data_IF_827778301006
#
_entry.id   IF_827778301006
#
_cell.length_a   1.000
_cell.length_b   1.000
_cell.length_c   1.000
_cell.angle_alpha   90.00
_cell.angle_beta   90.00
_cell.angle_gamma   90.00
#
_symmetry.space_group_name_H-M   'P 1'
#
loop_
_entity.id
_entity.type
_entity.pdbx_description
1 polymer ?
#
# COMPACT_ATOMS: atom_id res chain seq x y z
N UNK A 1 1.35 -5.73 -8.76
CA UNK A 1 0.46 -5.94 -9.74
C UNK A 1 -0.32 -7.14 -9.65
N UNK A 2 0.30 -7.96 -9.61
CA UNK A 2 0.05 -9.12 -9.44
C UNK A 2 -1.30 -9.98 -8.65
N UNK A 3 -0.77 -9.28 -7.59
CA UNK A 3 -1.40 -9.75 -6.14
C UNK A 3 -2.99 -8.95 -6.41
N UNK A 4 -2.45 -7.29 -6.86
CA UNK A 4 -3.82 -6.37 -6.76
C UNK A 4 -4.54 -6.96 -7.88
N UNK A 5 -4.44 -7.52 -9.25
CA UNK A 5 -5.31 -7.93 -9.95
C UNK A 5 -6.01 -9.49 -9.23
N UNK A 6 -5.58 -10.06 -9.04
CA UNK A 6 -6.21 -11.27 -7.79
C UNK A 6 -7.28 -10.99 -6.87
N UNK A 7 -6.52 -9.85 -6.55
CA UNK A 7 -7.91 -9.07 -5.36
C UNK A 7 -8.91 -8.51 -6.30
N UNK A 8 -8.39 -7.62 -7.08
CA UNK A 8 -9.35 -6.78 -8.22
C UNK A 8 -10.74 -7.81 -8.61
N UNK A 9 -10.26 -9.46 -9.11
CA UNK A 9 -10.70 -10.42 -9.30
C UNK A 9 -11.49 -11.18 -8.78
N UNK A 10 -11.16 -11.45 -7.05
CA UNK A 10 -11.73 -11.44 -6.04
C UNK A 10 -12.88 -10.63 -5.47
N UNK A 11 -12.58 -9.44 -5.58
CA UNK A 11 -13.85 -8.51 -5.23
C UNK A 11 -14.85 -8.17 -6.09
N UNK A 12 -14.38 -8.28 -7.53
CA UNK A 12 -15.60 -8.47 -8.57
C UNK A 12 -16.29 -10.05 -8.50
N UNK A 13 -16.12 -10.96 -8.05
CA UNK A 13 -16.45 -12.60 -8.31
C UNK A 13 -17.45 -11.92 -7.51
N UNK A 14 -17.09 -11.89 -6.12
CA UNK A 14 -17.86 -11.67 -4.50
C UNK A 14 -19.07 -10.85 -4.77
N UNK A 15 -18.56 -9.67 -5.82
CA UNK A 15 -19.25 -8.31 -5.45
C UNK A 15 -20.81 -8.20 -7.06
N UNK A 16 -20.34 -9.50 -7.81
CA UNK A 16 -20.99 -9.57 -8.79
C UNK A 16 -22.21 -10.51 -8.40
N UNK A 17 -22.33 -11.81 -7.74
CA UNK A 17 -22.89 -12.64 -7.49
C UNK A 17 -23.60 -12.17 -6.56
N UNK A 18 -23.29 -11.24 -5.48
CA UNK A 18 -24.03 -10.48 -4.24
C UNK A 18 -25.02 -9.71 -5.12
N UNK A 19 -24.51 -8.67 -5.63
CA UNK A 19 -25.74 -7.97 -6.95
C UNK A 19 -26.21 -8.49 -7.74
N UNK A 20 -26.26 -9.84 -8.51
CA UNK A 20 -26.99 -10.04 -8.84
C UNK A 20 -28.32 -10.84 -7.98
N UNK A 21 -27.69 -11.30 -7.13
CA UNK A 21 -28.98 -12.46 -6.00
C UNK A 21 -30.00 -10.92 -6.25
N UNK A 22 -29.79 -9.26 -6.13
CA UNK A 22 -30.72 -8.58 -5.88
C UNK A 22 -30.90 -7.73 -6.99
N UNK A 23 -30.81 -8.33 -7.73
CA UNK A 23 -31.29 -7.79 -9.51
C UNK A 23 -30.01 -6.47 -10.16
N UNK A 24 -29.26 -6.47 -9.52
CA UNK A 24 -28.48 -4.83 -8.45
C UNK A 24 -27.06 -4.87 -9.90
N UNK A 25 -26.59 -6.03 -10.33
CA UNK A 25 -25.93 -6.36 -11.30
C UNK A 25 -24.66 -5.32 -11.89
N UNK A 26 -25.65 -4.32 -12.83
CA UNK A 26 -25.02 -3.14 -13.35
C UNK A 26 -24.07 -2.29 -12.24
N UNK A 27 -24.33 -2.27 -11.00
CA UNK A 27 -23.72 -1.76 -9.90
C UNK A 27 -22.27 -2.33 -9.48
N UNK A 28 -22.10 -3.40 -10.09
CA UNK A 28 -21.06 -3.99 -9.84
C UNK A 28 -19.58 -4.01 -10.37
N UNK A 29 -20.03 -2.64 -11.62
CA UNK A 29 -18.70 -1.78 -11.90
C UNK A 29 -18.34 -0.80 -10.62
N UNK A 30 -19.09 -0.25 -10.26
CA UNK A 30 -18.81 0.99 -9.35
C UNK A 30 -18.28 0.36 -7.80
N UNK A 31 -18.78 -0.94 -7.67
CA UNK A 31 -18.71 -0.92 -6.64
C UNK A 31 -17.00 -2.10 -6.41
N UNK A 32 -16.42 -2.21 -7.45
CA UNK A 32 -15.20 -2.60 -8.08
C UNK A 32 -14.49 -1.47 -7.87
N UNK A 33 -15.33 -0.67 -8.59
CA UNK A 33 -14.24 0.79 -8.85
C UNK A 33 -13.67 1.70 -7.37
N UNK A 34 -15.15 1.54 -6.61
CA UNK A 34 -14.80 2.10 -5.57
C UNK A 34 -13.57 1.68 -4.60
N UNK A 35 -13.97 0.53 -4.14
CA UNK A 35 -13.35 -1.03 -3.37
C UNK A 35 -12.03 -0.64 -4.15
N UNK A 36 -11.28 -0.86 -5.06
CA UNK A 36 -9.87 -1.01 -5.79
C UNK A 36 -9.15 0.15 -5.56
N UNK A 37 -10.18 1.44 -6.16
CA UNK A 37 -9.02 2.99 -5.83
C UNK A 37 -9.22 3.43 -4.33
N UNK A 38 -10.16 2.87 -3.96
CA UNK A 38 -10.24 3.88 -2.52
C UNK A 38 -9.37 3.19 -1.22
N UNK A 39 -8.85 1.85 -1.53
CA UNK A 39 -8.96 1.15 -0.26
C UNK A 39 -8.40 -0.44 -0.73
N UNK A 40 -8.47 -1.08 -1.28
CA UNK A 40 -7.50 -2.57 -1.92
C UNK A 40 -5.70 -1.93 -2.50
N UNK A 41 -6.11 -0.87 -3.50
CA UNK A 41 -4.57 -0.73 -4.15
C UNK A 41 -3.64 -0.10 -3.25
N UNK A 42 -4.18 0.91 -2.17
CA UNK A 42 -3.15 1.65 -1.49
C UNK A 42 -2.78 0.56 -0.22
N UNK A 43 -3.61 -0.25 0.36
CA UNK A 43 -3.58 -0.98 1.57
C UNK A 43 -2.62 -2.30 1.51
N UNK A 44 -3.16 -2.82 -0.08
CA UNK A 44 -2.17 -3.69 -0.11
C UNK A 44 -0.83 -3.75 -0.20
N UNK A 45 -0.53 -2.83 -1.25
CA UNK A 45 0.71 -1.76 -2.24
C UNK A 45 1.44 -1.95 -0.83
N UNK A 46 0.55 -0.86 0.54
CA UNK A 46 1.73 -0.36 1.16
C UNK A 46 1.73 -1.91 2.48
N UNK A 47 1.24 -2.64 3.12
CA UNK A 47 1.34 -3.81 3.09
C UNK A 47 2.62 -4.68 2.67
N UNK A 48 2.64 -4.83 1.40
CA UNK A 48 3.57 -5.74 0.57
C UNK A 48 5.02 -5.49 1.27
N UNK A 49 4.76 -3.70 0.25
CA UNK A 49 6.28 -2.64 0.86
C UNK A 49 6.43 -3.18 2.54
N UNK A 50 5.83 -2.86 3.40
CA UNK A 50 6.03 -2.89 4.55
C UNK A 50 6.94 -4.14 4.92
N UNK A 51 6.05 -5.75 4.25
CA UNK A 51 7.11 -6.92 4.69
C UNK A 51 8.39 -6.65 3.93
N UNK A 52 8.61 -6.19 2.80
CA UNK A 52 9.14 -6.18 2.02
C UNK A 52 10.55 -5.15 2.65
N UNK A 53 9.82 -3.50 2.38
CA UNK A 53 11.43 -2.60 2.62
C UNK A 53 11.29 -2.01 3.55
N UNK A 54 10.26 -2.29 4.81
CA UNK A 54 10.42 -2.11 6.35
C UNK A 54 11.85 -3.29 6.63
N UNK A 55 11.24 -4.63 6.45
CA UNK A 55 12.05 -5.44 6.59
C UNK A 55 13.95 -5.52 6.32
N UNK A 56 14.22 -4.76 4.99
CA UNK A 56 15.40 -4.50 4.20
C UNK A 56 16.00 -3.49 4.49
N UNK A 57 14.97 -2.24 5.19
CA UNK A 57 15.62 -0.88 5.81
C UNK A 57 16.39 -1.41 6.90
N UNK A 58 15.53 -2.33 7.85
CA UNK A 58 16.01 -2.61 9.28
C UNK A 58 17.16 -3.69 9.13
N UNK A 59 17.11 -4.33 8.42
CA UNK A 59 18.58 -5.69 8.14
C UNK A 59 19.37 -4.52 8.00
N UNK A 60 19.49 -3.85 6.62
CA UNK A 60 20.82 -2.93 6.25
C UNK A 60 20.74 -2.15 7.43
N UNK A 61 20.15 -1.62 7.75
CA UNK A 61 20.57 -0.22 8.86
C UNK A 61 21.33 -1.05 10.44
N UNK A 62 20.44 -2.51 10.82
CA UNK A 62 20.96 -3.17 11.38
C UNK A 62 22.32 -3.71 11.55
N UNK A 63 22.57 -4.18 10.20
CA UNK A 63 23.98 -4.56 9.86
C UNK A 63 24.98 -3.73 10.15
N UNK A 64 24.67 -2.54 9.35
CA UNK A 64 25.92 -1.17 9.52
C UNK A 64 26.13 -0.97 11.24
N UNK A 65 24.74 -0.94 11.84
CA UNK A 65 24.96 -0.69 13.10
C UNK A 65 26.08 -1.62 13.81
N UNK A 66 25.98 -2.77 13.90
CA UNK A 66 26.07 -4.17 14.37
C UNK A 66 28.10 -3.90 14.18
N UNK A 67 28.51 -3.71 12.42
CA UNK A 67 29.64 -3.52 11.89
C UNK A 67 30.20 -2.11 12.39
N UNK A 68 29.76 -1.66 13.25
CA UNK A 68 30.15 -0.30 13.65
C UNK A 68 30.10 0.81 13.17
N UNK A 69 29.87 0.51 11.57
CA UNK A 69 29.86 1.77 10.65
C UNK A 69 28.81 2.90 10.53
N UNK A 70 27.83 2.53 11.38
CA UNK A 70 27.14 3.79 11.86
C UNK A 70 27.71 4.72 12.98
N UNK A 71 28.90 4.33 13.61
CA UNK A 71 29.62 5.11 14.89
C UNK A 71 30.84 5.43 13.80
N UNK A 72 31.23 4.98 12.99
CA UNK A 72 32.43 5.57 11.95
C UNK A 72 31.80 6.48 11.33
N UNK A 73 30.69 6.44 11.09
CA UNK A 73 30.21 7.85 10.26
C UNK A 73 30.00 9.13 11.05
N UNK A 74 29.37 8.99 12.67
CA UNK A 74 29.62 10.13 13.67
C UNK A 74 30.99 11.08 13.50
N UNK A 75 31.87 9.91 13.87
CA UNK A 75 33.32 9.94 14.28
C UNK A 75 33.65 10.78 12.82
N UNK A 76 33.68 10.08 11.50
CA UNK A 76 33.75 11.59 10.66
C UNK A 76 33.04 12.59 9.89
N UNK A 77 31.93 12.84 11.29
CA UNK A 77 30.77 13.88 11.15
C UNK A 77 29.76 14.09 10.19
N UNK A 78 29.29 12.92 9.81
CA UNK A 78 28.37 12.03 9.08
C UNK A 78 27.42 11.99 9.53
N UNK A 79 26.25 12.96 9.73
CA UNK A 79 24.85 12.23 10.42
C UNK A 79 24.46 11.16 9.64
N UNK A 80 23.92 10.16 10.49
CA UNK A 80 23.47 8.88 10.16
C UNK A 80 22.02 8.90 9.64
N UNK A 81 21.90 9.97 10.58
CA UNK A 81 19.66 10.19 10.29
C UNK A 81 20.00 11.02 8.56
N UNK A 82 20.65 11.55 8.26
CA UNK A 82 20.53 12.32 6.82
C UNK A 82 21.60 11.55 5.82
N UNK A 83 22.15 10.63 6.49
CA UNK A 83 23.08 9.44 5.16
C UNK A 83 21.78 8.32 5.13
N UNK A 84 21.61 7.79 6.19
CA UNK A 84 20.75 6.48 5.91
C UNK A 84 19.45 6.66 5.96
N UNK A 85 18.55 7.62 6.46
CA UNK A 85 17.00 7.40 7.01
C UNK A 85 16.30 8.56 5.78
N UNK A 86 16.86 9.90 5.44
CA UNK A 86 16.30 10.56 4.42
C UNK A 86 16.06 9.97 3.05
N UNK A 87 17.27 9.69 2.70
CA UNK A 87 17.42 8.82 0.84
C UNK A 87 16.12 7.85 0.80
N UNK A 88 15.97 6.80 1.73
CA UNK A 88 15.22 5.81 2.15
C UNK A 88 14.05 6.03 2.14
N UNK A 89 13.27 7.35 3.10
CA UNK A 89 12.04 7.79 3.25
C UNK A 89 11.74 8.58 1.88
N UNK A 90 12.65 9.47 1.34
CA UNK A 90 12.06 10.16 0.10
C UNK A 90 12.12 9.21 -0.88
N UNK A 91 12.73 8.01 -1.47
CA UNK A 91 12.72 7.16 -2.38
C UNK A 91 11.19 5.59 -1.96
N UNK A 92 10.83 6.00 -0.46
CA UNK A 92 9.44 5.54 -0.76
C UNK A 92 8.24 6.69 -0.93
N UNK A 93 8.52 7.70 -0.49
CA UNK A 93 7.56 8.39 -0.76
C UNK A 93 7.29 9.06 -2.10
N UNK A 94 8.13 8.81 -3.45
CA UNK A 94 7.62 8.58 -4.58
C UNK A 94 7.17 7.42 -5.18
N UNK A 95 8.21 6.10 -4.79
CA UNK A 95 7.73 5.20 -5.47
C UNK A 95 6.32 4.51 -4.89
N UNK A 96 5.61 4.55 -3.57
CA UNK A 96 4.41 4.00 -2.90
C UNK A 96 3.38 4.66 -3.55
N UNK A 97 3.44 6.06 -4.35
CA UNK A 97 2.16 6.21 -4.75
C UNK A 97 2.10 5.69 -5.96
N UNK A 98 3.39 5.96 -7.04
CA UNK A 98 3.65 5.42 -8.43
C UNK A 98 3.22 3.73 -8.65
N UNK A 99 3.66 2.50 -7.23
CA UNK A 99 2.94 1.70 -7.13
C UNK A 99 1.79 1.68 -6.92
N UNK A 100 1.24 2.21 -6.11
CA UNK A 100 -0.30 2.03 -5.70
C UNK A 100 -1.15 2.57 -7.31
N UNK A 101 -0.70 3.67 -7.70
CA UNK A 101 -1.45 3.70 -9.17
C UNK A 101 -1.06 2.78 -9.94
N UNK A 102 -0.30 1.99 -10.15
CA UNK A 102 -0.32 0.70 -10.90
C UNK A 102 -0.96 -0.59 -10.23
N UNK A 103 -0.91 -0.99 -8.88
CA UNK A 103 -1.96 -1.35 -8.30
C UNK A 103 -2.89 -0.97 -8.44
N UNK A 104 -3.90 -0.26 -8.57
CA UNK A 104 -5.20 0.15 -9.23
C UNK A 104 -5.50 -0.66 -10.46
N UNK A 105 -4.33 -0.26 -11.76
CA UNK A 105 -4.56 -0.69 -13.02
C UNK A 105 -4.81 -1.69 -12.80
N UNK A 106 -4.01 -2.92 -12.21
CA UNK A 106 -3.48 -4.27 -12.07
C UNK A 106 -5.30 -4.81 -11.25
N UNK A 107 -5.67 -3.99 -10.38
CA UNK A 107 -7.25 -4.79 -9.87
C UNK A 107 -8.50 -4.54 -10.53
N UNK A 108 -8.35 -3.43 -11.53
CA UNK A 108 -9.03 -3.01 -12.24
C UNK A 108 -8.92 -3.90 -13.78
N UNK A 109 -8.04 -4.71 -14.20
CA UNK A 109 -8.02 -5.63 -14.73
C UNK A 109 -8.18 -6.83 -14.16
N UNK A 110 -8.65 -7.29 -13.07
CA UNK A 110 -8.80 -8.37 -12.48
C UNK A 110 -10.51 -8.22 -12.81
N UNK A 111 -11.07 -6.80 -12.52
CA UNK A 111 -12.51 -6.71 -11.77
C UNK A 111 -13.04 -6.93 -13.29
N UNK A 112 -12.31 -6.12 -14.34
CA UNK A 112 -12.99 -6.26 -16.37
C UNK A 112 -13.13 -8.11 -16.64
N UNK A 113 -12.00 -8.79 -15.86
CA UNK A 113 -12.23 -10.02 -16.60
C UNK A 113 -12.89 -10.90 -16.35
N UNK A 114 -13.61 -10.78 -14.62
CA UNK A 114 -14.83 -11.11 -14.21
C UNK A 114 -15.72 -10.87 -14.18
N UNK A 115 -16.25 -9.40 -14.65
CA UNK A 115 -17.37 -8.83 -15.21
C UNK A 115 -17.13 -9.52 -16.53
N UNK A 116 -16.80 -9.49 -17.46
CA UNK A 116 -16.49 -9.95 -18.85
C UNK A 116 -17.38 -11.19 -18.89
N UNK A 117 -16.47 -12.23 -17.72
CA UNK A 117 -16.88 -13.81 -17.74
C UNK A 117 -18.30 -14.03 -17.01
N UNK A 118 -18.58 -13.33 -16.72
CA UNK A 118 -19.54 -13.51 -15.45
C UNK A 118 -21.17 -12.68 -16.23
N UNK A 119 -20.99 -11.66 -16.49
CA UNK A 119 -22.13 -10.71 -16.38
C UNK A 119 -22.42 -10.19 -18.21
N UNK A 120 -21.17 -11.10 -18.88
CA UNK A 120 -21.33 -10.38 -20.46
C UNK A 120 -20.95 -9.31 -20.61
N UNK A 121 -20.53 -8.37 -19.59
CA UNK A 121 -20.10 -6.91 -19.92
C UNK A 121 -18.53 -7.10 -20.74
N UNK A 122 -18.54 -6.68 -21.51
CA UNK A 122 -17.38 -6.22 -22.03
C UNK A 122 -16.82 -4.89 -21.68
N UNK A 123 -15.10 -5.24 -22.13
CA UNK A 123 -14.06 -4.16 -21.25
C UNK A 123 -14.83 -2.67 -22.04
N UNK A 124 -15.10 -2.85 -23.19
CA UNK A 124 -15.88 -1.20 -23.49
C UNK A 124 -16.81 -0.60 -22.46
N UNK A 125 -17.79 -1.62 -21.87
CA UNK A 125 -18.71 -1.04 -21.26
C UNK A 125 -18.24 -0.63 -20.07
N UNK A 126 -16.91 -1.95 -19.15
CA UNK A 126 -17.09 -1.86 -17.96
C UNK A 126 -16.14 -0.17 -18.14
N UNK A 127 -15.30 0.36 -18.75
CA UNK A 127 -14.65 1.24 -18.86
C UNK A 127 -15.42 2.25 -18.67
N UNK A 128 -16.48 2.37 -19.81
CA UNK A 128 -17.23 3.55 -20.24
C UNK A 128 -18.28 3.64 -18.69
N UNK A 129 -18.70 2.80 -17.96
CA UNK A 129 -19.68 2.53 -16.79
C UNK A 129 -18.58 3.31 -15.66
N UNK A 130 -17.48 3.24 -16.13
CA UNK A 130 -16.17 3.43 -14.60
C UNK A 130 -15.74 5.42 -15.39
N UNK A 131 -15.75 5.62 -16.12
CA UNK A 131 -15.86 6.82 -16.57
C UNK A 131 -16.89 8.12 -16.44
N UNK A 132 -18.08 7.48 -16.86
CA UNK A 132 -19.39 8.37 -16.76
C UNK A 132 -19.71 8.47 -14.98
N UNK A 133 -19.41 7.95 -14.22
CA UNK A 133 -19.24 7.71 -12.82
C UNK A 133 -18.57 9.09 -12.23
N UNK A 134 -18.48 10.23 -11.94
CA UNK A 134 -18.08 11.49 -12.15
C UNK A 134 -17.01 11.47 -10.65
N UNK A 135 -17.91 10.29 -9.37
CA UNK A 135 -17.15 10.38 -8.26
C UNK A 135 -15.60 9.19 -8.82
N UNK A 136 -15.54 8.53 -9.77
CA UNK A 136 -14.09 7.75 -9.69
C UNK A 136 -13.38 8.63 -9.40
N UNK A 137 -13.04 9.53 -9.91
CA UNK A 137 -11.83 10.33 -9.73
C UNK A 137 -11.35 10.29 -8.35
N UNK A 138 -12.95 11.17 -7.27
CA UNK A 138 -12.57 11.51 -6.13
C UNK A 138 -12.17 9.86 -5.37
N UNK A 139 -12.34 9.02 -5.56
CA UNK A 139 -11.85 7.47 -5.35
C UNK A 139 -10.84 7.32 -5.63
N UNK A 140 -9.90 7.29 -6.74
CA UNK A 140 -8.44 7.78 -7.04
C UNK A 140 -8.15 8.66 -6.25
N UNK A 141 -8.14 9.67 -6.11
CA UNK A 141 -7.28 10.98 -5.51
C UNK A 141 -7.51 10.40 -4.22
N UNK A 142 -8.48 10.03 -3.05
CA UNK A 142 -8.28 9.71 -1.88
C UNK A 142 -6.98 8.20 -1.59
N UNK A 143 -7.19 7.60 -2.08
CA UNK A 143 -6.34 6.13 -2.68
C UNK A 143 -4.76 6.87 -2.20
N UNK A 144 -4.46 7.69 -3.43
CA UNK A 144 -3.19 7.94 -4.05
C UNK A 144 -2.97 9.03 -2.74
N UNK A 145 -4.29 9.42 -2.40
CA UNK A 145 -2.90 10.75 -0.94
C UNK A 145 -3.17 10.14 0.37
N UNK A 146 -3.63 8.76 0.61
CA UNK A 146 -2.99 7.73 1.47
C UNK A 146 -1.42 7.61 1.15
N UNK A 147 -1.31 7.14 0.07
CA UNK A 147 0.32 6.30 -0.14
C UNK A 147 1.07 6.86 0.30
N UNK A 148 1.29 8.68 0.43
CA UNK A 148 2.77 9.13 0.73
C UNK A 148 2.44 9.21 2.15
N UNK A 149 2.03 9.14 2.72
CA UNK A 149 1.85 8.93 4.49
C UNK A 149 1.92 7.37 5.21
N UNK A 150 1.47 6.48 3.97
CA UNK A 150 2.36 4.62 4.00
C UNK A 150 3.28 4.79 4.04
N UNK A 151 4.16 5.79 2.87
CA UNK A 151 5.37 5.27 2.69
C UNK A 151 6.27 6.19 3.80
N UNK A 152 5.84 7.45 4.29
CA UNK A 152 6.63 7.86 5.28
C UNK A 152 6.47 6.74 6.66
N UNK A 153 5.38 6.20 7.13
CA UNK A 153 5.58 5.16 8.01
C UNK A 153 6.16 3.92 7.45
N UNK A 154 6.20 3.76 6.96
CA UNK A 154 6.81 1.96 6.36
C UNK A 154 8.58 2.76 6.92
N UNK A 155 8.56 3.58 5.98
CA UNK A 155 10.53 4.13 5.94
C UNK A 155 10.92 4.18 7.37
N UNK A 156 10.08 5.07 8.09
CA UNK A 156 10.10 5.35 9.40
C UNK A 156 10.04 4.65 10.16
N UNK A 157 9.49 3.44 10.36
CA UNK A 157 9.28 2.31 11.00
C UNK A 157 10.41 1.26 11.06
N UNK A 158 10.82 1.00 9.73
CA UNK A 158 12.12 0.21 9.01
C UNK A 158 13.29 1.04 9.78
N UNK A 159 12.93 2.24 9.10
CA UNK A 159 14.72 2.61 9.25
C UNK A 159 14.85 2.63 11.69
N UNK A 160 14.05 3.36 11.89
CA UNK A 160 13.70 3.30 14.02
C UNK A 160 14.13 1.92 13.83
N UNK A 161 13.75 0.49 13.69
CA UNK A 161 13.57 -0.86 14.43
C UNK A 161 15.56 -0.96 13.81
N UNK A 162 16.18 -0.60 12.30
CA UNK A 162 17.36 -0.99 12.24
C UNK A 162 18.07 -0.24 13.02
N UNK A 163 18.17 1.24 13.57
CA UNK A 163 18.97 2.29 14.32
C UNK A 163 18.81 1.28 15.75
N UNK A 164 18.11 0.54 16.30
CA UNK A 164 17.65 0.16 17.37
C UNK A 164 17.97 -1.21 17.60
N UNK A 165 18.84 -1.52 16.87
CA UNK A 165 19.61 -3.06 16.71
C UNK A 165 20.58 -2.68 17.62
N UNK A 166 20.40 -4.21 18.23
CA UNK A 166 22.32 -4.29 19.81
C UNK A 166 23.25 -4.67 18.92
N UNK A 167 24.32 -4.90 19.74
CA UNK A 167 25.51 -5.57 18.73
C UNK A 167 25.22 -7.41 18.36
N UNK A 168 24.27 -8.03 18.39
CA UNK A 168 24.55 -9.33 18.15
C UNK A 168 22.86 -9.84 17.26
N UNK A 169 23.10 -11.05 16.54
CA UNK A 169 22.50 -11.14 15.64
C UNK A 169 21.09 -11.72 16.08
N UNK A 170 20.91 -12.07 17.20
CA UNK A 170 19.39 -12.16 17.57
C UNK A 170 18.65 -10.98 17.56
N UNK A 171 19.57 -9.60 18.41
CA UNK A 171 18.52 -8.41 18.23
C UNK A 171 18.20 -8.00 16.67
N UNK A 172 19.14 -8.48 15.55
CA UNK A 172 19.09 -7.85 14.26
C UNK A 172 17.55 -8.86 13.92
N UNK A 173 17.28 -10.21 14.30
CA UNK A 173 16.18 -10.58 13.77
C UNK A 173 15.17 -10.37 14.75
N UNK A 174 15.00 -10.25 15.82
CA UNK A 174 13.80 -9.54 16.29
C UNK A 174 13.51 -8.34 16.18
N UNK A 175 14.56 -6.98 15.63
CA UNK A 175 14.13 -6.56 15.31
C UNK A 175 13.67 -5.73 13.57
N UNK A 176 13.98 -7.10 12.77
CA UNK A 176 13.66 -6.72 11.62
C UNK A 176 12.21 -7.62 11.38
N UNK A 177 11.80 -8.43 11.85
CA UNK A 177 10.25 -9.04 12.43
C UNK A 177 9.84 -7.81 12.90
N UNK A 178 10.07 -7.45 14.06
CA UNK A 178 9.30 -6.22 14.66
C UNK A 178 8.94 -4.50 13.75
N UNK A 179 9.67 -4.66 12.99
CA UNK A 179 9.85 -3.46 11.29
C UNK A 179 8.58 -4.14 11.07
N UNK A 180 8.67 -5.10 10.67
CA UNK A 180 7.03 -5.41 9.54
C UNK A 180 5.99 -5.11 10.34
N UNK A 181 5.76 -6.13 11.54
CA UNK A 181 4.84 -6.03 12.11
C UNK A 181 4.46 -4.87 12.89
N UNK A 182 4.93 -3.81 13.17
CA UNK A 182 4.71 -2.35 13.28
C UNK A 182 4.22 -1.88 12.49
N UNK A 183 4.97 -1.51 10.97
CA UNK A 183 4.28 -0.80 10.18
C UNK A 183 3.04 -1.63 9.29
N UNK A 184 2.93 -2.94 9.19
CA UNK A 184 1.38 -3.48 8.94
C UNK A 184 0.88 -2.72 10.04
N UNK A 185 0.41 -3.07 11.42
CA UNK A 185 -0.30 -2.47 12.24
C UNK A 185 -0.65 -1.09 11.91
N UNK A 186 0.59 -0.01 11.91
CA UNK A 186 0.18 1.15 11.94
C UNK A 186 -0.15 1.60 10.31
N UNK A 187 -0.31 0.71 8.95
CA UNK A 187 -1.09 1.08 8.30
C UNK A 187 -2.45 0.99 8.05
N UNK A 188 -2.91 -0.37 8.85
CA UNK A 188 -4.31 -0.76 9.24
C UNK A 188 -4.93 0.24 9.51
N UNK A 189 -3.83 0.85 11.28
CA UNK A 189 -4.90 2.00 11.84
C UNK A 189 -4.82 3.21 11.60
N UNK A 190 -3.85 3.44 10.41
CA UNK A 190 -3.94 4.89 9.63
C UNK A 190 -4.92 4.60 8.79
N UNK A 191 -5.11 3.85 8.27
CA UNK A 191 -6.26 3.68 6.66
C UNK A 191 -7.38 3.83 7.45
N UNK A 192 -7.97 2.76 8.68
CA UNK A 192 -9.08 2.89 9.44
C UNK A 192 -9.26 4.61 10.00
N UNK A 193 -8.26 5.30 10.08
CA UNK A 193 -8.27 6.68 10.38
C UNK A 193 -8.94 7.43 9.29
N UNK A 194 -7.97 7.53 8.08
CA UNK A 194 -7.90 7.97 7.30
C UNK A 194 -9.65 7.65 6.64
N UNK A 195 -10.56 6.62 6.56
CA UNK A 195 -12.31 5.81 6.27
C UNK A 195 -12.92 6.93 7.05
N UNK A 196 -12.41 7.14 8.47
CA UNK A 196 -13.83 7.95 8.78
C UNK A 196 -13.62 9.24 8.70
N UNK A 197 -12.09 9.66 8.84
CA UNK A 197 -12.08 11.18 8.13
C UNK A 197 -12.52 11.61 7.04
N UNK A 198 -12.24 10.77 5.76
CA UNK A 198 -12.58 11.22 4.74
C UNK A 198 -14.48 11.10 4.50
N UNK A 199 -15.33 9.98 5.52
CA UNK A 199 -16.55 9.82 5.39
C UNK A 199 -17.29 11.05 5.92
N UNK A 200 -16.65 11.90 6.72
CA UNK A 200 -17.06 13.13 7.83
C UNK A 200 -16.84 14.08 6.49
N UNK A 201 -15.70 14.05 5.98
CA UNK A 201 -15.78 15.30 4.95
C UNK A 201 -16.69 15.10 3.81
N UNK A 202 -16.99 14.27 3.44
CA UNK A 202 -18.13 13.62 2.13
C UNK A 202 -17.82 13.22 1.18
N UNK A 203 -15.90 12.58 1.31
CA UNK A 203 -15.57 12.42 -0.04
C UNK A 203 -15.05 11.05 0.59
#
# INVERSE_FOLDING_TARGET
>A
MVTNFFIGAVVAYIGVDLLTQFGASIFAVQLIGVAVFREFAVVITAVLLAGRSASAFAAEIGSMKMNQEVDAMRVMGVDPFQALVIPRLLALLVMLPLLTFLAMVGGLLGGIIVTWSQLDLGPAFFLQRLTEDSYMPKHMLVGLVKAPVFALVVAAIGCRQGLAVGGDVESLGRRVTAAVVQAIFAIIALDALFAMTFLEIGL
#
